data_IF_668807122757
#
_entry.id   IF_668807122757
#
_cell.length_a   1.000
_cell.length_b   1.000
_cell.length_c   1.000
_cell.angle_alpha   90.00
_cell.angle_beta   90.00
_cell.angle_gamma   90.00
#
_symmetry.space_group_name_H-M   'P 1'
#
loop_
_entity.id
_entity.type
_entity.pdbx_description
1 polymer ?
#
# COMPACT_ATOMS: atom_id res chain seq x y z
N UNK A 1 57.44 36.88 -59.40
CA UNK A 1 58.91 36.65 -59.02
C UNK A 1 59.58 37.79 -57.49
N UNK A 2 60.02 37.18 -56.67
CA UNK A 2 60.72 37.83 -55.98
C UNK A 2 62.03 38.50 -56.76
N UNK A 3 61.77 39.90 -56.56
CA UNK A 3 63.08 40.22 -57.34
C UNK A 3 64.12 40.94 -56.17
N UNK A 4 65.41 39.60 -56.37
CA UNK A 4 66.30 39.99 -55.12
C UNK A 4 67.34 40.87 -55.87
N UNK A 5 67.43 41.50 -54.96
CA UNK A 5 68.77 42.72 -55.09
C UNK A 5 69.90 42.83 -54.49
N UNK A 6 71.15 43.10 -54.60
CA UNK A 6 72.45 43.10 -54.57
C UNK A 6 72.38 44.05 -53.32
N UNK A 7 72.88 43.81 -52.12
CA UNK A 7 73.00 44.74 -50.74
C UNK A 7 74.14 45.68 -51.03
N UNK A 8 75.05 45.43 -52.13
CA UNK A 8 76.12 46.38 -52.11
C UNK A 8 75.67 47.10 -53.14
N UNK A 9 75.70 47.04 -54.58
CA UNK A 9 75.05 48.17 -55.53
C UNK A 9 73.80 47.64 -56.01
N UNK A 10 72.65 47.25 -55.18
CA UNK A 10 71.59 47.46 -55.65
C UNK A 10 71.10 47.16 -57.29
N UNK A 11 72.11 46.01 -57.68
CA UNK A 11 71.98 45.42 -59.26
C UNK A 11 70.38 44.29 -58.87
N UNK A 12 70.02 43.99 -59.74
CA UNK A 12 69.26 42.79 -59.93
C UNK A 12 69.60 41.83 -59.41
N UNK A 13 69.76 40.43 -58.64
CA UNK A 13 70.42 38.81 -58.76
C UNK A 13 69.46 37.97 -59.86
N UNK A 14 70.35 37.96 -60.35
CA UNK A 14 69.62 37.08 -61.36
C UNK A 14 70.06 35.29 -61.10
N UNK A 15 68.91 34.77 -60.06
CA UNK A 15 68.69 33.18 -59.19
C UNK A 15 68.31 32.49 -60.34
N UNK A 16 68.71 31.30 -60.45
CA UNK A 16 68.60 29.73 -61.02
C UNK A 16 68.24 28.56 -60.11
N UNK A 17 67.11 29.07 -59.58
CA UNK A 17 66.61 27.65 -58.66
C UNK A 17 66.81 27.63 -57.14
N UNK A 18 67.64 27.08 -56.58
CA UNK A 18 67.59 26.57 -54.69
C UNK A 18 68.71 27.11 -54.26
N UNK A 19 69.47 27.46 -55.25
CA UNK A 19 71.01 28.58 -54.47
C UNK A 19 70.93 29.11 -53.14
N UNK A 20 71.95 28.24 -52.67
CA UNK A 20 72.02 29.63 -50.87
C UNK A 20 72.52 30.76 -51.08
N UNK A 21 74.03 31.06 -52.18
CA UNK A 21 74.39 32.19 -51.80
C UNK A 21 74.46 32.11 -53.88
N UNK A 22 74.65 33.97 -54.20
CA UNK A 22 75.18 34.08 -55.65
C UNK A 22 76.32 35.15 -55.66
N UNK A 23 76.58 35.05 -57.03
CA UNK A 23 77.63 36.06 -57.07
C UNK A 23 76.80 37.41 -57.75
N UNK A 24 76.98 38.70 -57.56
CA UNK A 24 76.61 39.69 -58.05
C UNK A 24 77.20 40.30 -59.57
N UNK A 25 76.63 39.70 -60.33
CA UNK A 25 77.29 40.40 -61.77
C UNK A 25 77.83 41.54 -61.95
N UNK A 26 77.41 42.37 -60.85
CA UNK A 26 77.43 44.07 -61.03
C UNK A 26 78.91 43.85 -60.35
N UNK A 27 79.16 43.48 -58.97
CA UNK A 27 80.25 43.91 -58.41
C UNK A 27 80.65 42.69 -57.41
N UNK A 28 80.96 41.61 -57.72
CA UNK A 28 81.73 40.18 -57.85
C UNK A 28 80.76 40.09 -56.35
N UNK A 29 79.72 40.72 -55.20
CA UNK A 29 79.97 40.07 -54.07
C UNK A 29 79.11 39.05 -54.26
N UNK A 30 79.73 38.17 -53.24
CA UNK A 30 79.03 36.88 -52.94
C UNK A 30 77.85 37.50 -51.61
N UNK A 31 76.60 36.78 -51.64
CA UNK A 31 75.64 36.75 -50.75
C UNK A 31 74.80 35.90 -50.61
N UNK A 32 74.41 35.70 -49.51
CA UNK A 32 73.55 34.33 -49.05
C UNK A 32 72.32 34.74 -49.34
N UNK A 33 71.84 34.26 -50.04
CA UNK A 33 70.06 34.46 -50.45
C UNK A 33 69.01 33.46 -48.99
N UNK A 34 67.98 34.10 -48.55
CA UNK A 34 67.30 34.09 -47.73
C UNK A 34 66.40 32.60 -48.28
N UNK A 35 66.71 31.28 -47.72
CA UNK A 35 65.58 30.16 -47.67
C UNK A 35 64.20 30.46 -47.68
N UNK A 36 63.97 30.91 -49.24
CA UNK A 36 62.41 31.22 -49.64
C UNK A 36 61.72 29.98 -49.69
N UNK A 37 61.69 29.08 -48.75
CA UNK A 37 60.51 27.96 -48.37
C UNK A 37 58.89 28.79 -48.49
N UNK A 38 58.67 29.27 -50.03
CA UNK A 38 57.60 29.63 -50.03
C UNK A 38 56.29 28.92 -49.64
N UNK A 39 56.38 28.07 -48.55
CA UNK A 39 55.38 26.75 -48.11
C UNK A 39 55.40 26.91 -46.97
N UNK A 40 54.40 27.52 -45.91
CA UNK A 40 54.38 27.35 -44.41
C UNK A 40 54.63 25.32 -44.29
N UNK A 41 55.77 25.09 -43.51
CA UNK A 41 55.98 23.85 -43.13
C UNK A 41 55.17 23.16 -41.89
N UNK A 42 54.72 22.12 -41.91
CA UNK A 42 53.58 21.66 -40.80
C UNK A 42 54.14 21.86 -39.56
N UNK A 43 55.65 21.84 -39.14
CA UNK A 43 56.04 22.53 -38.13
C UNK A 43 55.93 24.11 -37.67
N UNK A 44 55.95 25.06 -38.38
CA UNK A 44 55.82 26.34 -38.54
C UNK A 44 54.46 26.57 -38.29
N UNK A 45 52.95 26.18 -38.61
CA UNK A 45 51.89 26.19 -38.06
C UNK A 45 51.50 25.21 -37.25
N UNK A 46 52.37 24.29 -37.07
CA UNK A 46 51.83 23.45 -35.60
C UNK A 46 52.30 24.57 -34.20
N UNK A 47 53.34 24.82 -34.47
CA UNK A 47 54.17 26.27 -33.27
C UNK A 47 52.95 27.26 -33.24
N UNK A 48 52.46 27.75 -34.32
CA UNK A 48 51.28 28.75 -33.96
C UNK A 48 50.14 28.66 -33.45
N UNK A 49 49.93 27.21 -34.09
CA UNK A 49 48.48 26.85 -32.90
C UNK A 49 48.94 26.36 -31.61
N UNK A 50 50.32 26.01 -31.22
CA UNK A 50 50.55 25.85 -29.91
C UNK A 50 50.31 27.27 -28.87
N UNK A 51 51.10 28.29 -30.08
CA UNK A 51 50.58 29.81 -29.19
C UNK A 51 49.15 30.14 -29.44
N UNK A 52 48.22 30.04 -30.07
CA UNK A 52 46.98 30.29 -30.14
C UNK A 52 45.89 29.11 -28.96
N UNK A 53 46.33 28.32 -29.04
CA UNK A 53 45.88 27.23 -27.36
C UNK A 53 46.48 28.43 -26.59
N UNK A 54 47.59 28.68 -26.14
CA UNK A 54 48.24 29.13 -25.06
C UNK A 54 47.26 30.48 -24.80
N UNK A 55 46.92 31.02 -26.07
CA UNK A 55 46.77 32.69 -25.32
C UNK A 55 45.12 32.09 -25.57
N UNK A 56 44.79 31.46 -25.86
CA UNK A 56 42.71 30.38 -25.58
C UNK A 56 42.42 31.59 -26.86
N UNK A 57 42.85 31.32 -27.97
CA UNK A 57 42.42 31.56 -29.06
C UNK A 57 41.89 30.82 -29.88
N UNK A 58 41.07 29.79 -29.52
CA UNK A 58 40.43 28.50 -29.85
C UNK A 58 39.91 28.48 -31.63
N UNK A 59 39.42 29.73 -31.93
CA UNK A 59 38.80 29.48 -33.63
C UNK A 59 40.14 29.42 -34.41
N UNK A 60 41.41 30.60 -33.84
CA UNK A 60 42.57 30.46 -34.59
C UNK A 60 43.32 29.23 -34.49
N UNK A 61 43.26 29.11 -33.38
CA UNK A 61 43.92 27.01 -33.42
C UNK A 61 43.14 26.30 -34.43
N UNK A 62 41.98 26.38 -34.30
CA UNK A 62 41.15 25.85 -35.48
C UNK A 62 41.17 25.43 -36.85
N UNK A 63 41.00 26.86 -37.26
CA UNK A 63 41.41 27.03 -38.22
C UNK A 63 42.69 26.54 -38.71
N UNK A 64 43.80 27.42 -38.30
CA UNK A 64 45.58 26.43 -38.20
C UNK A 64 45.92 24.94 -38.27
N UNK A 65 44.76 24.45 -37.48
CA UNK A 65 44.87 22.95 -38.03
C UNK A 65 44.41 22.59 -39.26
N UNK A 66 43.09 23.22 -39.47
CA UNK A 66 42.75 23.03 -41.12
C UNK A 66 43.75 23.41 -42.00
N UNK A 67 44.71 24.38 -42.01
CA UNK A 67 45.81 24.33 -42.87
C UNK A 67 46.94 23.43 -42.68
N UNK A 68 46.96 22.30 -41.31
CA UNK A 68 47.79 21.42 -41.21
C UNK A 68 47.33 20.26 -42.08
N UNK A 69 46.38 20.04 -42.00
CA UNK A 69 45.41 19.14 -42.24
C UNK A 69 44.81 18.99 -43.91
N UNK A 70 44.83 20.28 -44.64
CA UNK A 70 45.23 20.72 -45.98
C UNK A 70 46.68 19.69 -46.64
N UNK A 71 47.91 20.30 -45.99
CA UNK A 71 49.09 19.78 -46.06
C UNK A 71 49.02 17.83 -45.96
N UNK A 72 48.73 17.59 -44.86
CA UNK A 72 48.53 16.04 -44.33
C UNK A 72 47.11 15.65 -44.03
N UNK A 73 45.95 15.59 -44.51
CA UNK A 73 44.95 14.87 -43.85
C UNK A 73 44.90 14.10 -42.53
N UNK A 74 45.83 13.33 -42.64
CA UNK A 74 46.58 12.01 -41.50
C UNK A 74 47.22 12.60 -40.37
N UNK A 75 47.31 13.98 -40.42
CA UNK A 75 48.19 14.69 -39.32
C UNK A 75 47.92 14.47 -38.02
N UNK A 76 48.08 13.05 -37.22
CA UNK A 76 47.04 13.06 -36.09
C UNK A 76 46.98 14.27 -34.70
N UNK A 77 48.08 15.13 -34.80
CA UNK A 77 48.62 15.56 -33.60
C UNK A 77 47.65 17.13 -33.89
N UNK A 78 47.24 17.62 -35.20
CA UNK A 78 46.22 18.64 -35.26
C UNK A 78 44.72 18.40 -35.26
N UNK A 79 44.31 17.41 -35.07
CA UNK A 79 42.80 16.45 -34.51
C UNK A 79 43.45 16.73 -32.85
N UNK A 80 44.05 16.42 -32.59
CA UNK A 80 44.61 16.67 -30.89
C UNK A 80 44.24 18.07 -30.58
N UNK A 81 44.88 18.84 -31.41
CA UNK A 81 45.11 20.43 -31.36
C UNK A 81 43.75 20.97 -31.39
N UNK A 82 42.80 20.53 -32.69
CA UNK A 82 41.36 20.75 -32.60
C UNK A 82 40.47 20.18 -31.24
N UNK A 83 40.66 19.25 -30.93
CA UNK A 83 40.01 18.57 -29.93
C UNK A 83 40.56 19.72 -28.64
N UNK A 84 41.91 19.82 -28.49
CA UNK A 84 41.99 21.06 -27.17
C UNK A 84 41.31 22.39 -27.50
N UNK A 85 40.82 22.93 -28.33
CA UNK A 85 40.41 24.12 -28.66
C UNK A 85 38.81 24.04 -28.48
N UNK A 86 38.30 22.66 -29.19
CA UNK A 86 36.88 22.30 -28.69
C UNK A 86 36.28 22.43 -27.24
N UNK A 87 37.17 21.93 -26.46
CA UNK A 87 37.04 21.91 -25.03
C UNK A 87 37.88 23.22 -24.09
N UNK A 88 38.42 24.03 -25.08
CA UNK A 88 38.94 25.08 -24.26
C UNK A 88 40.34 24.76 -23.35
N UNK A 89 40.83 23.98 -24.04
CA UNK A 89 42.36 23.22 -23.55
C UNK A 89 43.49 23.95 -23.87
N UNK A 90 44.46 24.48 -22.60
CA UNK A 90 45.02 24.94 -23.75
C UNK A 90 46.52 23.94 -23.76
N UNK A 91 46.48 22.89 -23.02
CA UNK A 91 47.89 21.82 -23.24
C UNK A 91 47.38 20.73 -22.72
N UNK A 92 47.95 19.07 -23.12
CA UNK A 92 47.93 18.26 -22.36
C UNK A 92 47.75 17.99 -20.97
N UNK A 93 48.92 18.97 -20.37
CA UNK A 93 48.56 19.06 -18.73
C UNK A 93 47.62 19.50 -18.42
N UNK A 94 47.47 20.38 -18.73
CA UNK A 94 45.80 21.36 -18.20
C UNK A 94 44.68 20.47 -18.61
N UNK A 95 44.73 19.49 -19.38
CA UNK A 95 43.98 18.47 -19.79
C UNK A 95 43.44 17.84 -18.99
N UNK A 96 44.54 17.14 -17.55
CA UNK A 96 44.39 16.15 -16.47
C UNK A 96 43.90 16.84 -15.50
N UNK A 97 43.69 17.88 -15.34
CA UNK A 97 43.19 18.57 -14.56
C UNK A 97 41.03 18.80 -15.06
N UNK A 98 41.03 18.66 -16.06
CA UNK A 98 39.74 19.15 -17.21
C UNK A 98 38.80 18.21 -16.13
N UNK A 99 37.59 18.79 -15.76
CA UNK A 99 36.46 18.28 -15.48
C UNK A 99 35.43 18.77 -16.12
N UNK A 100 34.61 17.79 -17.36
CA UNK A 100 33.69 18.43 -17.57
C UNK A 100 33.40 17.04 -18.31
N UNK A 101 32.73 17.95 -20.29
CA UNK A 101 32.29 16.54 -21.27
C UNK A 101 33.10 15.36 -21.48
N UNK A 102 32.59 14.57 -21.46
CA UNK A 102 33.79 13.81 -21.96
C UNK A 102 34.20 13.95 -23.48
N UNK A 103 35.55 13.52 -23.73
CA UNK A 103 36.81 13.69 -25.10
C UNK A 103 35.91 12.48 -25.70
N UNK A 104 35.50 11.08 -25.69
CA UNK A 104 35.27 10.23 -26.53
C UNK A 104 33.51 10.83 -27.18
N UNK A 105 32.98 12.43 -27.04
CA UNK A 105 31.84 12.36 -27.48
C UNK A 105 32.38 13.53 -28.65
N UNK A 106 33.59 13.30 -28.63
CA UNK A 106 34.23 14.54 -30.35
C UNK A 106 34.53 13.74 -30.89
N UNK A 107 34.17 14.33 -32.14
CA UNK A 107 34.49 13.50 -33.86
C UNK A 107 35.97 14.04 -33.68
N UNK A 108 36.74 14.87 -33.44
CA UNK A 108 38.18 15.31 -33.24
C UNK A 108 38.85 14.08 -32.52
N UNK A 109 38.47 13.80 -31.81
CA UNK A 109 39.07 12.31 -30.90
C UNK A 109 38.95 10.66 -31.39
N UNK A 110 37.43 10.85 -32.71
CA UNK A 110 37.72 9.78 -33.19
C UNK A 110 38.62 9.72 -34.38
N UNK A 111 39.06 10.87 -34.81
CA UNK A 111 40.28 11.27 -35.86
C UNK A 111 41.24 10.99 -35.39
N UNK A 112 41.72 11.12 -34.37
CA UNK A 112 43.40 11.49 -33.46
C UNK A 112 43.28 9.69 -33.17
N UNK A 113 42.22 9.09 -32.51
CA UNK A 113 42.55 7.36 -32.81
C UNK A 113 42.65 6.74 -33.76
N UNK A 114 42.26 7.23 -35.16
CA UNK A 114 42.43 6.74 -36.26
C UNK A 114 43.49 6.58 -36.86
N UNK A 115 44.79 8.10 -36.82
CA UNK A 115 45.29 8.57 -37.62
C UNK A 115 46.75 8.35 -36.21
N UNK A 116 46.58 8.57 -34.99
CA UNK A 116 47.69 8.69 -34.31
C UNK A 116 48.10 6.85 -34.27
N UNK A 117 50.14 7.09 -33.88
CA UNK A 117 50.55 5.74 -33.37
C UNK A 117 50.11 5.16 -32.65
N UNK A 118 50.51 3.97 -32.20
CA UNK A 118 49.93 3.16 -31.20
C UNK A 118 50.51 3.64 -29.63
N UNK A 119 51.56 4.91 -29.18
CA UNK A 119 52.29 4.95 -27.89
C UNK A 119 51.03 6.30 -27.75
N UNK A 120 50.87 7.17 -29.17
CA UNK A 120 50.49 8.32 -28.71
C UNK A 120 48.77 8.40 -27.95
N UNK A 121 48.04 6.65 -28.82
CA UNK A 121 47.08 6.51 -28.45
C UNK A 121 46.40 6.31 -27.11
N UNK A 122 47.80 5.57 -26.36
CA UNK A 122 47.89 4.74 -25.02
C UNK A 122 47.72 5.75 -24.38
N UNK A 123 48.90 6.81 -24.20
CA UNK A 123 49.00 7.98 -23.38
C UNK A 123 47.67 8.95 -23.67
N UNK A 124 46.51 8.97 -24.80
CA UNK A 124 45.60 10.02 -24.87
C UNK A 124 44.87 9.66 -23.86
N UNK A 125 44.50 7.79 -24.34
CA UNK A 125 43.54 7.07 -23.74
C UNK A 125 43.49 7.04 -22.00
N UNK A 126 44.77 6.56 -21.38
CA UNK A 126 44.78 6.90 -20.62
C UNK A 126 44.40 8.00 -19.66
N UNK A 127 44.77 9.08 -20.19
CA UNK A 127 44.55 10.61 -19.31
C UNK A 127 42.80 10.65 -19.07
N UNK A 128 42.15 10.06 -20.90
CA UNK A 128 40.95 10.16 -21.25
C UNK A 128 40.20 9.39 -19.62
N UNK A 129 40.60 8.34 -19.50
CA UNK A 129 40.22 7.23 -18.61
C UNK A 129 40.58 8.28 -17.10
N UNK A 130 41.70 8.49 -16.77
CA UNK A 130 41.50 9.50 -15.05
C UNK A 130 40.59 10.48 -14.98
N UNK A 131 40.24 11.33 -16.54
CA UNK A 131 39.48 12.29 -16.39
C UNK A 131 38.31 11.82 -16.11
N UNK A 132 37.89 10.65 -16.97
CA UNK A 132 36.55 10.13 -16.75
C UNK A 132 36.14 9.49 -15.37
N UNK A 133 37.44 9.12 -14.70
CA UNK A 133 37.06 8.62 -12.81
C UNK A 133 36.89 9.79 -12.45
N UNK A 134 37.62 10.63 -12.36
CA UNK A 134 37.31 11.78 -11.71
C UNK A 134 36.17 13.13 -11.67
N UNK A 135 35.53 12.69 -13.24
CA UNK A 135 34.58 13.48 -13.04
C UNK A 135 33.51 12.48 -12.36
N UNK A 136 33.23 11.19 -12.86
CA UNK A 136 32.28 10.21 -12.00
C UNK A 136 32.36 10.70 -10.21
N UNK A 137 33.24 10.61 -9.84
CA UNK A 137 33.96 11.33 -8.46
C UNK A 137 33.25 12.59 -7.91
N UNK A 138 33.59 13.84 -9.06
CA UNK A 138 32.73 14.70 -8.49
C UNK A 138 31.52 15.10 -8.80
N UNK A 139 31.31 13.85 -9.69
CA UNK A 139 29.37 13.97 -10.09
C UNK A 139 28.58 13.03 -9.10
N UNK A 140 29.26 12.41 -8.03
CA UNK A 140 28.31 11.78 -7.31
C UNK A 140 27.67 12.45 -6.29
N UNK A 141 28.08 13.39 -5.37
CA UNK A 141 27.54 14.40 -4.45
C UNK A 141 26.38 14.93 -4.83
N UNK A 142 26.20 15.36 -6.47
CA UNK A 142 24.92 16.10 -6.66
C UNK A 142 23.89 14.76 -7.04
N UNK A 143 24.53 13.43 -7.84
CA UNK A 143 23.54 12.59 -7.71
C UNK A 143 22.85 12.28 -6.97
N UNK A 144 23.80 11.85 -5.61
CA UNK A 144 23.23 11.44 -3.74
C UNK A 144 22.53 12.77 -3.63
N UNK A 145 22.60 13.87 -3.83
CA UNK A 145 21.83 15.27 -3.66
C UNK A 145 20.31 14.96 -4.43
N UNK A 146 20.54 14.62 -5.45
CA UNK A 146 19.14 14.28 -5.97
C UNK A 146 18.32 13.22 -5.87
N UNK A 147 18.69 12.31 -5.80
CA UNK A 147 18.07 10.78 -5.33
C UNK A 147 17.47 11.00 -3.85
N UNK A 148 18.15 12.11 -2.99
CA UNK A 148 18.08 12.20 -1.32
C UNK A 148 16.65 13.01 -1.36
N UNK A 149 16.89 14.34 -1.89
CA UNK A 149 16.14 15.02 -2.33
C UNK A 149 14.03 14.07 -3.43
N UNK A 150 14.54 13.29 -3.85
CA UNK A 150 13.72 12.59 -4.57
C UNK A 150 12.93 11.56 -3.42
N UNK A 151 13.93 10.85 -2.67
CA UNK A 151 12.78 9.94 -1.88
C UNK A 151 12.98 11.12 -0.70
N UNK A 152 13.00 12.06 0.07
CA UNK A 152 12.39 13.23 0.98
C UNK A 152 10.99 13.47 0.32
N UNK A 153 11.14 13.83 -0.97
CA UNK A 153 9.23 14.17 -1.87
C UNK A 153 8.82 12.94 -1.95
N UNK A 154 9.55 11.81 -1.90
CA UNK A 154 8.57 10.33 -2.00
C UNK A 154 7.97 9.95 -0.48
N UNK A 155 8.70 10.42 0.50
CA UNK A 155 8.38 9.82 1.69
C UNK A 155 7.92 11.01 2.36
N UNK A 156 7.19 12.28 2.41
CA UNK A 156 6.01 13.17 2.21
C UNK A 156 4.94 12.79 1.83
N UNK A 157 4.90 11.98 0.17
CA UNK A 157 3.64 11.60 -0.10
C UNK A 157 3.12 10.42 0.16
N UNK A 158 3.88 9.40 0.89
CA UNK A 158 3.46 8.01 1.27
C UNK A 158 2.82 7.64 2.39
N UNK A 159 1.82 6.79 2.19
CA UNK A 159 0.55 6.92 3.38
C UNK A 159 1.03 5.13 3.72
N UNK A 160 1.19 4.43 2.86
CA UNK A 160 1.17 3.26 2.26
C UNK A 160 2.12 2.29 2.98
N UNK A 161 2.30 1.08 3.02
CA UNK A 161 3.50 0.59 3.33
C UNK A 161 4.37 -0.31 2.15
N UNK A 162 3.39 -0.26 0.87
CA UNK A 162 4.29 0.06 -0.20
C UNK A 162 4.48 1.37 -1.08
N UNK A 163 4.14 2.33 -0.69
CA UNK A 163 5.21 3.87 -0.62
C UNK A 163 5.86 3.51 -0.31
N UNK A 164 5.82 3.68 1.17
CA UNK A 164 7.54 3.74 1.99
C UNK A 164 8.28 2.63 1.59
N UNK A 165 8.04 1.66 0.92
CA UNK A 165 9.13 0.70 0.40
C UNK A 165 9.75 1.23 -0.60
N UNK A 166 9.16 2.29 -1.38
CA UNK A 166 9.93 2.69 -2.54
C UNK A 166 10.69 3.61 -2.49
N UNK A 167 10.63 4.63 -1.30
CA UNK A 167 11.57 5.44 -0.78
C UNK A 167 12.99 5.34 -0.28
N UNK A 168 12.41 3.46 0.52
CA UNK A 168 13.47 2.77 1.19
C UNK A 168 14.57 2.12 -0.26
N UNK A 169 13.86 1.59 -1.79
CA UNK A 169 14.54 1.65 -2.89
C UNK A 169 15.39 2.69 -3.21
N UNK A 170 14.79 3.83 -3.39
CA UNK A 170 15.31 5.20 -3.77
C UNK A 170 16.89 5.30 -2.92
N UNK A 171 16.40 5.23 -1.66
CA UNK A 171 17.28 5.57 -0.40
C UNK A 171 18.69 4.52 -0.67
N UNK A 172 18.48 2.87 -0.78
CA UNK A 172 19.43 1.85 -0.95
C UNK A 172 20.06 2.04 -2.20
N UNK A 173 19.78 2.59 -2.96
CA UNK A 173 20.79 3.91 -4.50
C UNK A 173 21.73 4.21 -4.08
N UNK A 174 21.28 5.54 -2.93
CA UNK A 174 22.17 6.34 -2.45
C UNK A 174 23.69 5.55 -1.97
N UNK A 175 22.58 4.08 -1.12
CA UNK A 175 23.92 3.57 -0.01
C UNK A 175 24.84 2.50 -1.20
N UNK A 176 24.18 2.23 -2.65
CA UNK A 176 25.38 1.50 -3.79
C UNK A 176 26.59 2.45 -3.97
N UNK A 177 26.26 3.80 -3.77
CA UNK A 177 27.04 4.91 -4.67
C UNK A 177 27.74 5.07 -2.93
N UNK A 178 27.96 5.93 -2.00
CA UNK A 178 28.28 5.84 -0.68
C UNK A 178 27.32 4.87 0.25
N UNK A 179 28.19 3.62 0.83
CA UNK A 179 27.62 2.84 1.52
C UNK A 179 27.63 3.38 3.05
N UNK A 180 28.34 4.54 3.54
CA UNK A 180 28.23 5.23 4.49
C UNK A 180 27.42 6.83 5.16
N UNK A 181 26.59 6.59 4.03
CA UNK A 181 25.85 7.75 4.18
C UNK A 181 24.72 8.19 4.95
N UNK A 182 25.42 9.06 5.93
CA UNK A 182 24.61 8.39 7.29
C UNK A 182 23.38 9.17 7.08
N UNK A 183 22.84 10.23 6.18
CA UNK A 183 21.57 11.06 5.65
C UNK A 183 20.67 9.58 4.97
N UNK A 184 20.96 9.34 4.30
CA UNK A 184 20.04 8.00 3.68
C UNK A 184 20.07 6.81 5.04
N UNK A 185 20.93 6.50 5.90
CA UNK A 185 20.68 5.26 6.91
C UNK A 185 19.93 6.01 7.74
N UNK A 186 19.66 7.40 8.23
CA UNK A 186 19.29 7.85 9.40
C UNK A 186 17.46 7.96 8.44
N UNK A 187 16.64 8.19 6.84
CA UNK A 187 16.18 8.01 6.74
C UNK A 187 15.23 6.45 6.50
N UNK A 188 16.29 5.72 6.34
CA UNK A 188 15.40 4.79 6.27
C UNK A 188 14.95 4.12 7.03
N UNK A 189 15.88 4.14 8.45
CA UNK A 189 15.44 4.07 9.89
C UNK A 189 13.90 4.53 10.28
N UNK A 190 13.63 6.00 9.47
CA UNK A 190 13.20 7.11 10.25
C UNK A 190 11.30 6.10 8.96
N UNK A 191 11.89 5.08 8.18
CA UNK A 191 11.24 4.98 6.97
C UNK A 191 10.35 3.79 7.33
N UNK A 192 11.04 2.86 8.12
CA UNK A 192 10.69 1.54 8.71
C UNK A 192 10.07 2.05 9.68
N UNK A 193 10.19 2.98 10.41
CA UNK A 193 9.27 3.07 11.72
C UNK A 193 7.85 3.54 11.17
N UNK A 194 7.78 3.82 10.62
CA UNK A 194 6.42 4.70 9.68
C UNK A 194 5.74 3.44 8.99
N UNK A 195 6.60 2.34 8.70
CA UNK A 195 6.44 1.54 7.73
C UNK A 195 5.34 0.14 9.59
N UNK A 196 5.84 0.69 10.34
CA UNK A 196 5.90 -0.58 11.56
C UNK A 196 4.41 0.35 12.48
N UNK A 197 5.00 1.60 12.46
CA UNK A 197 3.41 2.03 12.78
C UNK A 197 2.44 2.09 12.11
N UNK A 198 2.13 1.70 10.66
CA UNK A 198 1.19 1.94 9.70
C UNK A 198 0.62 0.42 9.77
N UNK A 199 1.40 -0.27 9.56
CA UNK A 199 1.18 -1.99 10.35
C UNK A 199 0.21 -2.16 11.31
N UNK A 200 0.60 -1.77 12.21
CA UNK A 200 0.37 -1.74 13.76
C UNK A 200 -1.32 -1.34 13.69
N UNK A 201 -1.32 0.23 12.96
CA UNK A 201 -2.37 0.57 13.03
C UNK A 201 -3.57 -0.25 12.16
N UNK A 202 -2.91 -0.79 11.02
CA UNK A 202 -3.73 -1.64 9.84
C UNK A 202 -4.35 -2.78 11.16
N UNK A 203 -3.47 -3.55 11.93
CA UNK A 203 -3.68 -4.60 12.84
C UNK A 203 -4.82 -4.54 13.49
N UNK A 204 -4.49 -3.23 14.48
CA UNK A 204 -5.63 -2.60 15.15
C UNK A 204 -7.10 -2.55 14.52
N UNK A 205 -7.30 -2.39 13.88
CA UNK A 205 -8.45 -1.93 12.82
C UNK A 205 -9.11 -2.98 12.42
N UNK A 206 -8.16 -4.54 11.70
CA UNK A 206 -8.96 -5.82 11.68
C UNK A 206 -9.55 -6.42 12.95
N UNK A 207 -8.05 -6.29 14.03
CA UNK A 207 -8.55 -7.14 15.29
C UNK A 207 -10.16 -5.96 15.70
N UNK A 208 -10.04 -4.64 15.66
CA UNK A 208 -11.72 -4.58 16.22
C UNK A 208 -12.94 -5.12 15.76
N UNK A 209 -12.67 -5.08 13.75
CA UNK A 209 -13.68 -5.23 13.12
C UNK A 209 -13.80 -6.87 13.32
N UNK A 210 -12.93 -8.24 14.16
CA UNK A 210 -13.09 -8.84 14.71
C UNK A 210 -13.72 -9.18 15.94
N UNK A 211 -13.54 -8.58 17.13
CA UNK A 211 -14.16 -8.07 18.26
C UNK A 211 -15.65 -7.85 17.80
N UNK A 212 -16.20 -6.64 17.32
CA UNK A 212 -17.12 -6.39 17.05
C UNK A 212 -18.20 -7.59 16.25
N UNK A 213 -17.58 -8.01 15.34
CA UNK A 213 -18.19 -9.56 14.33
C UNK A 213 -18.89 -10.52 15.64
N UNK A 214 -17.34 -11.11 16.63
CA UNK A 214 -17.65 -11.73 17.42
C UNK A 214 -18.71 -11.34 18.90
N UNK A 215 -19.08 -9.95 19.29
CA UNK A 215 -19.77 -9.36 19.98
C UNK A 215 -21.20 -9.25 19.34
N UNK A 216 -21.37 -9.05 17.63
CA UNK A 216 -22.31 -9.48 17.20
C UNK A 216 -22.75 -11.02 17.44
N UNK A 217 -22.44 -11.45 17.05
CA UNK A 217 -22.80 -12.85 17.59
C UNK A 217 -22.73 -13.42 18.96
N UNK A 218 -22.43 -12.95 19.42
CA UNK A 218 -22.97 -12.91 21.25
C UNK A 218 -24.26 -12.88 21.32
N UNK A 219 -23.97 -11.30 21.17
CA UNK A 219 -25.26 -10.63 21.44
C UNK A 219 -26.45 -11.29 20.51
N UNK A 220 -26.39 -12.01 19.56
CA UNK A 220 -27.60 -12.35 19.21
C UNK A 220 -28.52 -14.29 20.05
N UNK A 221 -27.69 -13.98 21.12
CA UNK A 221 -27.54 -15.42 22.11
C UNK A 221 -27.86 -15.23 23.36
N UNK A 222 -27.56 -13.67 23.65
CA UNK A 222 -27.29 -13.34 25.20
C UNK A 222 -28.56 -13.00 25.35
N UNK A 223 -29.60 -11.71 24.89
CA UNK A 223 -30.93 -11.54 25.42
C UNK A 223 -31.80 -13.00 25.31
N UNK A 224 -31.85 -14.25 24.64
CA UNK A 224 -32.52 -15.60 25.39
C UNK A 224 -32.25 -16.52 25.99
N UNK A 225 -30.62 -15.86 26.20
CA UNK A 225 -29.94 -16.91 27.56
C UNK A 225 -30.24 -16.50 29.31
N UNK A 226 -30.63 -14.74 29.20
CA UNK A 226 -30.76 -14.22 30.71
C UNK A 226 -31.94 -13.85 30.69
N UNK A 227 -33.09 -14.07 29.59
CA UNK A 227 -34.44 -14.61 29.67
C UNK A 227 -34.58 -15.92 30.53
N UNK A 228 -33.72 -17.24 29.98
CA UNK A 228 -33.90 -18.51 30.58
C UNK A 228 -32.98 -18.52 31.84
N UNK A 229 -32.04 -17.65 32.06
CA UNK A 229 -31.62 -17.69 33.32
C UNK A 229 -32.66 -16.57 34.74
N UNK A 230 -33.53 -15.88 34.27
CA UNK A 230 -34.64 -15.12 34.88
C UNK A 230 -35.45 -16.10 35.30
N UNK A 231 -35.94 -17.11 34.18
CA UNK A 231 -37.10 -18.21 34.56
C UNK A 231 -36.70 -19.08 35.20
N UNK A 232 -35.61 -19.83 35.17
CA UNK A 232 -34.74 -20.82 36.59
C UNK A 232 -34.26 -20.26 38.22
N UNK A 233 -34.57 -18.78 37.79
CA UNK A 233 -34.37 -18.39 39.29
C UNK A 233 -36.16 -18.02 39.96
N UNK A 234 -36.45 -17.62 38.74
CA UNK A 234 -38.44 -17.59 39.24
C UNK A 234 -38.41 -18.82 39.85
N UNK A 235 -38.38 -19.71 38.99
CA UNK A 235 -38.71 -21.51 39.39
C UNK A 235 -38.10 -22.00 40.66
N UNK A 236 -37.03 -21.43 41.14
CA UNK A 236 -36.39 -21.44 42.44
C UNK A 236 -37.13 -21.06 43.64
N UNK A 237 -37.36 -19.74 43.05
CA UNK A 237 -38.24 -18.81 43.99
C UNK A 237 -39.45 -19.49 44.56
N UNK A 238 -40.39 -19.96 43.71
CA UNK A 238 -41.43 -20.52 43.72
C UNK A 238 -41.76 -22.04 44.80
N UNK A 239 -40.86 -22.62 44.22
CA UNK A 239 -40.23 -23.91 44.49
C UNK A 239 -40.30 -24.45 45.92
N UNK A 240 -38.57 -23.52 46.18
CA UNK A 240 -39.05 -22.75 48.24
C UNK A 240 -39.98 -22.31 48.65
N UNK A 241 -40.55 -21.17 48.13
CA UNK A 241 -41.99 -20.90 48.81
C UNK A 241 -43.19 -22.03 49.09
N UNK A 242 -43.25 -22.97 47.87
CA UNK A 242 -44.34 -24.11 48.27
C UNK A 242 -44.04 -24.74 49.27
N UNK A 243 -42.21 -25.28 49.37
CA UNK A 243 -42.21 -26.02 50.25
C UNK A 243 -42.24 -25.70 51.37
N UNK A 244 -41.88 -24.48 51.72
CA UNK A 244 -42.01 -23.71 53.13
C UNK A 244 -43.45 -23.50 53.45
N UNK A 245 -44.38 -23.36 52.51
CA UNK A 245 -45.50 -23.57 53.10
C UNK A 245 -45.77 -25.24 53.42
N UNK A 246 -45.53 -25.91 52.48
CA UNK A 246 -46.44 -27.70 52.64
C UNK A 246 -45.75 -27.71 54.58
N UNK A 247 -44.35 -27.58 54.75
CA UNK A 247 -43.48 -27.53 56.33
C UNK A 247 -44.37 -26.85 56.63
N UNK A 248 -45.03 -25.74 56.50
CA UNK A 248 -46.04 -24.89 57.43
C UNK A 248 -47.05 -25.74 57.79
N UNK A 249 -47.82 -26.04 56.56
CA UNK A 249 -48.98 -26.75 57.07
C UNK A 249 -48.67 -28.01 57.74
N UNK A 250 -47.81 -28.98 57.51
CA UNK A 250 -47.52 -30.19 57.76
C UNK A 250 -47.17 -29.75 59.67
N UNK A 251 -46.61 -28.95 60.10
CA UNK A 251 -46.56 -28.66 61.47
C UNK A 251 -47.89 -27.91 62.10
N UNK A 252 -48.67 -27.58 61.82
CA UNK A 252 -49.90 -26.95 61.83
C UNK A 252 -50.95 -28.21 62.24
N UNK A 253 -50.54 -29.88 61.26
CA UNK A 253 -51.45 -30.58 61.88
C UNK A 253 -52.72 -31.05 61.06
N UNK A 254 -52.80 -29.88 59.38
CA UNK A 254 -53.99 -29.99 59.05
C UNK A 254 -53.98 -30.97 57.48
N UNK A 255 -54.47 -32.63 57.95
CA UNK A 255 -54.02 -33.31 56.64
C UNK A 255 -55.26 -33.29 55.35
N UNK A 256 -56.07 -32.43 55.03
CA UNK A 256 -56.58 -31.67 54.01
C UNK A 256 -56.34 -30.74 53.32
N UNK A 257 -55.08 -30.21 53.75
CA UNK A 257 -54.48 -28.92 52.84
C UNK A 257 -53.02 -29.45 52.03
N UNK A 258 -52.54 -30.59 52.82
CA UNK A 258 -51.53 -31.15 51.82
C UNK A 258 -51.52 -31.72 50.46
N UNK A 259 -53.20 -32.29 50.21
CA UNK A 259 -53.87 -32.59 49.01
C UNK A 259 -53.65 -31.20 47.87
N UNK A 260 -54.20 -30.76 47.98
CA UNK A 260 -54.38 -29.00 47.55
C UNK A 260 -53.39 -28.56 47.35
N UNK A 261 -52.23 -28.45 48.20
CA UNK A 261 -50.88 -27.69 48.21
C UNK A 261 -50.16 -28.23 46.84
N UNK A 262 -49.99 -30.05 46.76
CA UNK A 262 -49.09 -30.93 46.17
C UNK A 262 -49.46 -30.79 44.67
N UNK A 263 -51.13 -30.46 44.52
CA UNK A 263 -51.47 -30.28 43.18
C UNK A 263 -51.48 -29.10 42.78
N UNK A 264 -51.21 -27.83 43.76
CA UNK A 264 -50.84 -26.07 43.07
C UNK A 264 -49.13 -26.62 42.38
N UNK A 265 -48.36 -27.43 43.39
CA UNK A 265 -47.01 -27.39 43.07
C UNK A 265 -47.14 -27.77 41.24
N UNK A 266 -47.81 -29.28 41.39
CA UNK A 266 -47.53 -29.68 40.18
C UNK A 266 -48.31 -28.74 38.81
N UNK A 267 -49.20 -27.83 38.61
CA UNK A 267 -49.42 -27.12 37.91
C UNK A 267 -48.51 -26.23 37.76
N UNK A 268 -47.83 -25.49 38.92
CA UNK A 268 -46.68 -24.73 38.75
C UNK A 268 -45.15 -25.02 38.00
N UNK A 269 -44.82 -26.19 38.02
CA UNK A 269 -43.88 -27.22 37.45
C UNK A 269 -44.59 -27.46 36.08
N UNK A 270 -45.83 -27.95 35.72
CA UNK A 270 -46.29 -27.63 34.30
C UNK A 270 -46.43 -26.27 33.62
N UNK A 271 -46.48 -25.15 34.41
CA UNK A 271 -47.09 -24.19 33.23
C UNK A 271 -45.43 -23.81 33.21
N UNK A 272 -44.57 -23.74 33.94
CA UNK A 272 -43.14 -23.23 33.60
C UNK A 272 -42.45 -24.51 32.68
N UNK A 273 -42.94 -25.49 32.30
CA UNK A 273 -42.39 -27.14 31.30
C UNK A 273 -42.67 -26.22 30.17
N UNK A 274 -43.95 -25.87 30.22
CA UNK A 274 -44.73 -25.34 28.92
C UNK A 274 -44.16 -23.95 28.15
N UNK A 275 -43.92 -22.82 29.22
CA UNK A 275 -43.02 -22.07 29.02
C UNK A 275 -41.80 -21.99 28.77
N UNK A 276 -40.64 -22.94 29.18
CA UNK A 276 -39.22 -23.48 29.16
C UNK A 276 -39.25 -23.67 27.55
N UNK A 277 -40.25 -24.43 27.35
CA UNK A 277 -40.43 -25.68 25.67
C UNK A 277 -40.91 -24.28 24.64
N UNK A 278 -41.51 -23.36 25.05
CA UNK A 278 -42.08 -22.15 24.21
C UNK A 278 -40.93 -21.48 24.11
N UNK A 279 -40.22 -20.80 25.00
CA UNK A 279 -38.94 -20.26 24.90
C UNK A 279 -37.48 -21.07 23.74
N UNK A 280 -37.77 -22.35 24.02
CA UNK A 280 -36.89 -23.40 23.15
C UNK A 280 -37.27 -23.06 21.87
N UNK A 281 -38.39 -23.45 21.67
CA UNK A 281 -39.39 -23.49 20.03
C UNK A 281 -38.98 -21.85 19.85
N UNK A 282 -38.92 -20.83 20.02
CA UNK A 282 -38.52 -19.56 19.37
C UNK A 282 -37.11 -19.21 19.10
N UNK A 283 -35.84 -20.31 20.20
CA UNK A 283 -34.99 -20.32 19.65
C UNK A 283 -34.41 -21.02 18.17
N UNK A 284 -35.39 -22.19 17.93
CA UNK A 284 -34.92 -22.85 17.04
C UNK A 284 -35.70 -22.97 15.96
N UNK A 285 -36.20 -22.36 14.63
CA UNK A 285 -37.78 -22.77 14.01
C UNK A 285 -37.57 -24.09 13.48
N UNK A 286 -36.94 -25.42 13.45
CA UNK A 286 -37.16 -26.60 13.37
C UNK A 286 -38.01 -27.42 14.21
N UNK A 287 -38.49 -26.38 15.93
CA UNK A 287 -39.25 -27.24 17.01
C UNK A 287 -40.80 -27.24 16.88
N UNK A 288 -41.37 -27.09 16.07
CA UNK A 288 -43.22 -27.15 15.86
C UNK A 288 -43.89 -27.92 16.46
N UNK A 289 -42.82 -29.52 16.08
CA UNK A 289 -43.36 -30.82 16.73
C UNK A 289 -43.31 -30.88 18.39
N UNK A 290 -42.76 -29.82 19.07
CA UNK A 290 -42.47 -29.98 20.59
C UNK A 290 -43.90 -28.82 21.43
N UNK A 291 -44.23 -28.15 21.13
CA UNK A 291 -45.25 -27.41 21.19
C UNK A 291 -46.67 -27.76 21.06
N UNK A 292 -46.20 -28.71 19.97
CA UNK A 292 -47.61 -29.47 19.72
C UNK A 292 -48.07 -30.98 20.83
N UNK A 293 -46.75 -31.05 21.44
CA UNK A 293 -47.02 -32.66 22.68
C UNK A 293 -47.05 -31.33 23.86
N UNK A 294 -46.25 -30.81 23.94
CA UNK A 294 -47.06 -29.44 25.50
C UNK A 294 -48.65 -29.32 25.40
N UNK A 295 -49.15 -28.97 23.88
CA UNK A 295 -50.42 -28.73 23.69
C UNK A 295 -51.23 -30.13 24.17
N UNK A 296 -50.87 -31.18 23.81
CA UNK A 296 -51.70 -32.69 23.89
C UNK A 296 -51.65 -32.72 25.19
N UNK A 297 -49.99 -32.47 25.99
CA UNK A 297 -49.68 -33.22 27.57
C UNK A 297 -50.45 -32.14 28.51
N UNK A 298 -50.46 -30.69 28.03
CA UNK A 298 -51.63 -30.22 29.14
C UNK A 298 -53.16 -30.70 28.71
N UNK A 299 -53.79 -30.58 27.56
CA UNK A 299 -55.01 -31.05 27.53
C UNK A 299 -55.15 -32.28 28.31
N UNK A 300 -54.20 -33.39 28.17
CA UNK A 300 -54.50 -34.37 29.03
C UNK A 300 -54.42 -34.36 30.15
N UNK A 301 -53.83 -33.08 30.82
CA UNK A 301 -53.66 -32.92 32.28
C UNK A 301 -55.11 -32.03 33.01
N UNK A 302 -55.16 -31.55 31.71
CA UNK A 302 -57.19 -30.76 31.98
C UNK A 302 -58.27 -31.71 32.35
N UNK A 303 -57.52 -33.08 31.28
CA UNK A 303 -58.56 -34.04 31.13
C UNK A 303 -58.74 -34.85 32.85
N UNK A 304 -57.84 -35.03 32.66
CA UNK A 304 -56.92 -35.96 34.55
C UNK A 304 -57.86 -35.25 35.71
N UNK A 305 -57.67 -34.08 35.35
CA UNK A 305 -57.85 -32.91 36.96
C UNK A 305 -59.71 -32.69 36.56
N UNK A 306 -59.71 -32.45 35.54
CA UNK A 306 -61.58 -32.65 35.72
C UNK A 306 -62.77 -34.10 36.22
N UNK A 307 -61.75 -34.94 35.64
CA UNK A 307 -62.14 -36.33 36.38
C UNK A 307 -62.16 -36.24 37.66
N UNK A 308 -61.23 -35.64 38.65
CA UNK A 308 -60.64 -35.46 40.17
C UNK A 308 -61.56 -34.57 40.79
N UNK A 309 -61.68 -33.43 40.27
CA UNK A 309 -62.75 -32.50 41.37
C UNK A 309 -63.79 -31.62 40.60
N UNK A 310 -64.64 -32.16 40.67
CA UNK A 310 -66.22 -32.02 39.95
C UNK A 310 -66.97 -30.84 40.21
N UNK A 311 -66.18 -30.35 41.03
CA UNK A 311 -67.07 -28.65 41.12
C UNK A 311 -66.73 -27.50 40.20
N UNK A 312 -67.91 -27.37 39.92
CA UNK A 312 -68.41 -26.57 38.32
C UNK A 312 -67.80 -24.69 38.40
N UNK A 313 -67.45 -24.63 39.49
CA UNK A 313 -66.22 -23.31 39.65
C UNK A 313 -64.72 -23.44 38.84
N UNK A 314 -64.65 -24.81 38.69
CA UNK A 314 -63.14 -25.08 38.44
C UNK A 314 -62.96 -25.16 36.86
N UNK A 315 -64.28 -25.76 36.40
CA UNK A 315 -64.49 -25.80 34.64
C UNK A 315 -64.52 -24.08 34.06
N UNK A 316 -64.92 -23.48 34.45
CA UNK A 316 -65.41 -21.98 34.47
C UNK A 316 -63.69 -21.49 34.46
N UNK A 317 -63.13 -21.37 35.51
CA UNK A 317 -61.85 -21.04 35.35
C UNK A 317 -60.87 -21.91 34.40
N UNK A 318 -61.05 -22.85 34.35
CA UNK A 318 -60.22 -24.08 33.09
C UNK A 318 -60.85 -23.19 31.24
N UNK A 319 -61.91 -22.83 31.24
CA UNK A 319 -62.39 -22.27 29.78
C UNK A 319 -61.98 -20.76 29.88
N UNK A 320 -61.78 -20.21 31.00
CA UNK A 320 -61.19 -18.94 31.22
C UNK A 320 -59.17 -18.86 30.84
N UNK A 321 -58.76 -19.96 31.39
CA UNK A 321 -57.50 -20.09 31.55
C UNK A 321 -57.13 -20.64 29.80
N UNK A 322 -57.71 -21.63 29.12
CA UNK A 322 -57.65 -21.93 27.44
C UNK A 322 -58.02 -20.56 27.10
N UNK A 323 -59.10 -19.67 26.70
CA UNK A 323 -59.27 -18.45 26.33
C UNK A 323 -58.01 -17.63 26.40
N UNK A 324 -57.62 -17.77 27.87
CA UNK A 324 -55.90 -16.72 28.26
C UNK A 324 -55.02 -17.10 27.37
N UNK A 325 -54.38 -18.66 27.22
CA UNK A 325 -53.59 -19.06 26.83
C UNK A 325 -53.74 -19.18 25.21
N UNK A 326 -54.82 -19.36 24.50
CA UNK A 326 -55.18 -18.73 23.32
C UNK A 326 -55.18 -17.58 22.85
N UNK A 327 -55.50 -16.37 23.73
CA UNK A 327 -55.29 -14.95 23.66
C UNK A 327 -53.68 -14.59 23.54
N UNK A 328 -52.66 -14.95 24.70
CA UNK A 328 -51.50 -15.02 24.43
C UNK A 328 -50.65 -15.58 23.07
N UNK A 329 -51.11 -17.23 22.28
CA UNK A 329 -50.82 -17.42 21.70
C UNK A 329 -51.16 -16.52 20.38
N UNK A 330 -52.50 -16.16 20.30
CA UNK A 330 -52.82 -15.09 19.16
C UNK A 330 -51.62 -13.61 19.14
N UNK A 331 -51.38 -12.82 20.17
CA UNK A 331 -50.15 -12.20 20.35
C UNK A 331 -49.05 -12.55 19.83
N UNK A 332 -48.34 -13.89 20.23
CA UNK A 332 -47.07 -13.83 20.18
C UNK A 332 -46.87 -14.54 18.44
N UNK A 333 -48.04 -14.86 17.63
CA UNK A 333 -48.24 -15.18 16.54
C UNK A 333 -48.75 -13.52 15.43
N UNK A 334 -49.04 -12.31 16.03
CA UNK A 334 -48.95 -11.39 15.77
C UNK A 334 -47.69 -10.36 15.57
N UNK A 335 -47.08 -10.86 17.02
CA UNK A 335 -45.96 -10.04 17.15
C UNK A 335 -44.93 -11.12 15.90
N UNK A 336 -44.69 -12.11 15.83
CA UNK A 336 -44.10 -12.56 14.70
C UNK A 336 -44.47 -12.37 12.98
N UNK A 337 -45.40 -12.23 12.72
CA UNK A 337 -46.17 -11.57 11.71
C UNK A 337 -45.71 -9.68 11.42
N UNK A 338 -45.08 -9.01 12.28
CA UNK A 338 -44.21 -7.85 11.96
C UNK A 338 -43.37 -7.78 11.99
N UNK A 339 -42.42 -8.90 12.61
CA UNK A 339 -40.83 -9.56 12.31
C UNK A 339 -40.40 -9.94 10.65
N UNK A 340 -41.70 -11.14 10.65
CA UNK A 340 -41.39 -12.19 9.25
C UNK A 340 -41.96 -11.78 8.31
N UNK A 341 -42.88 -11.10 7.66
CA UNK A 341 -43.62 -10.49 6.76
C UNK A 341 -44.08 -11.82 5.70
N UNK A 342 -45.13 -12.63 5.86
CA UNK A 342 -45.35 -13.60 4.83
C UNK A 342 -46.83 -14.13 4.91
N UNK A 343 -47.53 -14.34 3.98
CA UNK A 343 -48.35 -14.87 3.04
C UNK A 343 -48.72 -15.78 3.26
N UNK A 344 -49.36 -16.31 4.43
CA UNK A 344 -50.42 -17.52 5.00
C UNK A 344 -52.07 -17.08 5.70
N UNK A 345 -52.81 -16.58 4.93
CA UNK A 345 -53.98 -16.61 5.98
C UNK A 345 -55.09 -17.63 6.79
N UNK A 346 -55.00 -19.15 5.69
CA UNK A 346 -55.71 -20.21 5.62
C UNK A 346 -55.91 -20.61 6.94
N UNK A 347 -54.36 -20.66 8.03
CA UNK A 347 -54.34 -21.31 9.43
C UNK A 347 -54.87 -20.32 10.35
N UNK A 348 -55.28 -19.11 10.20
CA UNK A 348 -55.66 -17.88 10.95
C UNK A 348 -56.90 -17.94 10.78
N UNK A 349 -57.84 -18.13 10.05
CA UNK A 349 -58.79 -18.01 9.66
C UNK A 349 -59.83 -19.45 10.71
N UNK A 350 -59.20 -20.41 10.53
CA UNK A 350 -59.03 -22.08 11.21
C UNK A 350 -59.21 -22.07 12.67
N UNK A 351 -57.88 -21.04 13.17
CA UNK A 351 -58.03 -20.65 14.70
C UNK A 351 -58.83 -19.87 15.32
N UNK A 352 -59.13 -18.54 14.31
CA UNK A 352 -60.42 -17.61 15.03
C UNK A 352 -61.73 -18.62 14.71
N UNK A 353 -62.08 -19.36 14.15
CA UNK A 353 -62.94 -20.09 14.18
C UNK A 353 -63.44 -21.05 15.40
N UNK A 354 -62.19 -21.63 15.44
CA UNK A 354 -62.19 -22.77 16.55
C UNK A 354 -62.64 -21.91 17.61
N UNK A 355 -61.98 -20.69 17.46
CA UNK A 355 -61.85 -19.95 19.12
C UNK A 355 -63.35 -19.50 19.44
N UNK A 356 -63.77 -18.93 18.80
CA UNK A 356 -65.24 -18.35 18.39
C UNK A 356 -66.32 -19.83 18.50
N UNK A 357 -66.02 -20.64 18.02
CA UNK A 357 -66.71 -21.99 18.26
C UNK A 357 -66.61 -22.80 20.01
N UNK A 358 -65.83 -22.23 20.54
CA UNK A 358 -65.50 -22.73 22.11
C UNK A 358 -66.06 -21.55 23.21
N UNK A 359 -66.10 -20.73 22.83
CA UNK A 359 -66.57 -19.58 23.38
C UNK A 359 -68.17 -19.72 22.98
N UNK A 360 -68.80 -19.60 22.05
CA UNK A 360 -69.94 -20.05 21.74
C UNK A 360 -70.87 -21.40 22.17
N UNK A 361 -69.83 -22.16 22.69
CA UNK A 361 -70.20 -23.94 23.16
C UNK A 361 -70.23 -23.81 24.67
N UNK A 362 -68.94 -22.59 25.37
CA UNK A 362 -69.34 -21.72 26.87
C UNK A 362 -70.79 -21.52 27.45
N UNK A 363 -70.99 -20.47 26.37
CA UNK A 363 -72.24 -19.33 26.84
C UNK A 363 -73.42 -20.54 26.59
N UNK A 364 -73.43 -21.46 25.67
CA UNK A 364 -74.45 -22.40 25.37
C UNK A 364 -74.77 -22.78 26.88
N UNK A 365 -74.01 -23.55 27.16
CA UNK A 365 -73.92 -24.43 28.67
C UNK A 365 -74.06 -23.56 29.59
N UNK A 366 -73.47 -22.33 30.03
CA UNK A 366 -74.13 -21.20 30.74
C UNK A 366 -75.52 -20.90 30.72
N UNK A 367 -76.06 -20.76 29.77
CA UNK A 367 -77.46 -20.35 29.29
C UNK A 367 -78.48 -21.70 29.49
N UNK A 368 -77.90 -23.02 29.34
CA UNK A 368 -78.64 -23.69 29.87
C UNK A 368 -78.92 -24.45 31.63
N UNK A 369 -77.39 -24.13 32.15
CA UNK A 369 -77.28 -24.17 33.32
C UNK A 369 -77.92 -22.96 34.52
N UNK A 370 -78.66 -21.87 33.81
CA UNK A 370 -79.35 -21.40 34.90
C UNK A 370 -81.28 -21.21 34.36
N UNK A 371 -81.77 -22.09 33.35
CA UNK A 371 -83.01 -22.35 33.46
C UNK A 371 -83.06 -23.94 34.36
#
# INVERSE_FOLDING_TARGET
>A
MPVFKCKMCGAPLHIKGKETIVECEYCDTMQTLPHISNKPSIDSLLERVNIFLQDSEWDKADEYCEKILDIDPKFAYAYLCKLLAEYNIRNIEEARSYIGKPWRMSSNFDKFLRYADDLSKEKILELVSEQEAKLLEATKPKVILSLYNAAVMEFNKAVTDAEYKKVIEILNKILEIDPDNKKAKKLIALTENKISEYRSAVQRYHEQERIDAENKRISKYREPLIAVVICLTLLLGVSVLGITFVLYDVLSGNEQSIFNTTGLMFLDYYFIFCMYMQIKSTIHSKYIKWTLITLVTGLLMVFVYGIVFPNLKIFMMIIAFCAFFFFIIAIVILKNKIEYGSKKPNVFIMAGILAISIIALGISAFIELHK
#
